data_IF_787046179386
#
_entry.id   IF_787046179386
#
_cell.length_a   1.000
_cell.length_b   1.000
_cell.length_c   1.000
_cell.angle_alpha   90.00
_cell.angle_beta   90.00
_cell.angle_gamma   90.00
#
_symmetry.space_group_name_H-M   'P 1'
#
loop_
_entity.id
_entity.type
_entity.pdbx_description
1 polymer ?
#
# COMPACT_ATOMS: atom_id res chain seq x y z
N UNK A 1 29.07 -10.02 -85.26
CA UNK A 1 27.95 -10.07 -84.75
C UNK A 1 28.32 -10.70 -83.05
N UNK A 2 28.91 -12.41 -82.90
CA UNK A 2 28.81 -12.84 -81.82
C UNK A 2 29.69 -11.83 -80.63
N UNK A 3 31.10 -11.07 -81.02
CA UNK A 3 31.73 -10.46 -80.14
C UNK A 3 30.82 -8.78 -79.36
N UNK A 4 29.71 -8.43 -80.28
CA UNK A 4 29.01 -7.12 -79.81
C UNK A 4 27.93 -7.77 -79.21
N UNK A 5 27.18 -8.90 -79.44
CA UNK A 5 26.55 -9.52 -78.36
C UNK A 5 27.16 -10.21 -77.10
N UNK A 6 28.50 -10.56 -77.05
CA UNK A 6 29.45 -10.87 -75.80
C UNK A 6 29.58 -8.79 -74.94
N UNK A 7 29.63 -8.42 -75.68
CA UNK A 7 29.84 -7.01 -75.09
C UNK A 7 28.50 -6.69 -74.29
N UNK A 8 27.44 -6.55 -74.86
CA UNK A 8 26.39 -6.02 -74.33
C UNK A 8 25.69 -7.30 -72.95
N UNK A 9 26.21 -8.41 -72.81
CA UNK A 9 26.19 -9.48 -71.86
C UNK A 9 26.75 -8.82 -70.78
N UNK A 10 28.17 -8.56 -71.31
CA UNK A 10 29.42 -8.11 -69.97
C UNK A 10 28.61 -6.87 -69.20
N UNK A 11 28.34 -6.38 -70.16
CA UNK A 11 27.90 -5.16 -69.33
C UNK A 11 26.69 -4.98 -68.61
N UNK A 12 25.62 -5.51 -69.15
CA UNK A 12 24.26 -6.00 -68.36
C UNK A 12 24.56 -6.66 -67.57
N UNK A 13 25.79 -7.55 -67.30
CA UNK A 13 26.33 -8.02 -65.87
C UNK A 13 26.93 -7.27 -64.96
N UNK A 14 27.84 -6.26 -65.52
CA UNK A 14 28.53 -5.30 -65.07
C UNK A 14 27.16 -4.19 -64.22
N UNK A 15 25.91 -3.77 -64.94
CA UNK A 15 25.73 -3.25 -64.57
C UNK A 15 24.89 -3.27 -63.14
N UNK A 16 23.97 -5.32 -63.23
CA UNK A 16 23.46 -5.99 -62.31
C UNK A 16 24.61 -6.04 -60.97
N UNK A 17 25.93 -6.26 -61.04
CA UNK A 17 26.98 -6.92 -60.37
C UNK A 17 27.08 -5.12 -59.44
N UNK A 18 26.88 -3.89 -59.83
CA UNK A 18 26.88 -2.21 -59.44
C UNK A 18 25.56 -2.44 -58.39
N UNK A 19 24.36 -2.55 -59.74
CA UNK A 19 23.16 -2.67 -58.17
C UNK A 19 23.05 -3.35 -56.94
N UNK A 20 23.71 -4.67 -57.12
CA UNK A 20 23.84 -5.65 -55.87
C UNK A 20 24.44 -4.90 -55.47
N UNK A 21 25.80 -4.73 -55.41
CA UNK A 21 26.85 -3.77 -54.52
C UNK A 21 26.14 -2.80 -54.12
N UNK A 22 25.16 -1.91 -54.74
CA UNK A 22 24.54 -1.02 -54.28
C UNK A 22 23.11 -1.76 -53.05
N UNK A 23 22.88 -2.21 -53.47
CA UNK A 23 21.92 -2.65 -52.59
C UNK A 23 21.97 -3.55 -51.23
N UNK A 24 23.45 -4.21 -51.51
CA UNK A 24 24.59 -4.88 -50.12
C UNK A 24 24.26 -3.61 -49.20
N UNK A 25 24.94 -2.61 -49.59
CA UNK A 25 25.37 -1.22 -49.04
C UNK A 25 24.27 -1.10 -48.12
N UNK A 26 23.14 -0.39 -48.77
CA UNK A 26 22.03 -0.35 -47.88
C UNK A 26 21.76 -1.37 -46.97
N UNK A 27 21.44 -2.91 -47.39
CA UNK A 27 21.26 -3.45 -46.01
C UNK A 27 22.17 -3.83 -45.04
N UNK A 28 23.78 -3.69 -45.33
CA UNK A 28 24.49 -3.30 -44.58
C UNK A 28 24.11 -1.97 -43.39
N UNK A 29 24.18 -0.78 -43.93
CA UNK A 29 23.75 0.50 -43.12
C UNK A 29 22.83 0.49 -41.94
N UNK A 30 21.54 -0.29 -43.06
CA UNK A 30 20.24 -0.72 -41.96
C UNK A 30 20.42 -1.81 -41.06
N UNK A 31 20.98 -2.86 -41.07
CA UNK A 31 21.51 -3.56 -40.35
C UNK A 31 22.39 -3.12 -39.33
N UNK A 32 23.56 -2.24 -39.09
CA UNK A 32 24.48 -1.21 -37.93
C UNK A 32 23.19 -0.49 -37.58
N UNK A 33 22.26 0.19 -38.00
CA UNK A 33 20.94 0.63 -37.44
C UNK A 33 20.50 -0.09 -36.64
N UNK A 34 20.03 -1.45 -37.27
CA UNK A 34 19.14 -2.21 -35.86
C UNK A 34 19.55 -2.61 -35.23
N UNK A 35 21.38 -2.94 -34.93
CA UNK A 35 22.15 -3.70 -34.09
C UNK A 35 22.18 -2.19 -33.09
N UNK A 36 22.45 -1.08 -33.84
CA UNK A 36 22.48 0.37 -32.40
C UNK A 36 20.89 0.19 -32.06
N UNK A 37 20.06 0.43 -32.17
CA UNK A 37 18.79 0.09 -31.97
C UNK A 37 18.38 -1.20 -31.12
N UNK A 38 19.13 -2.45 -31.08
CA UNK A 38 19.25 -3.80 -30.23
C UNK A 38 19.60 -3.12 -29.15
N UNK A 39 20.76 -2.07 -29.42
CA UNK A 39 21.71 -2.41 -27.82
C UNK A 39 20.71 -1.32 -26.98
N UNK A 40 20.48 -0.26 -27.86
CA UNK A 40 19.24 0.84 -27.01
C UNK A 40 18.58 0.83 -26.19
N UNK A 41 17.78 -0.79 -26.54
CA UNK A 41 16.58 -1.35 -26.15
C UNK A 41 17.15 -2.54 -24.88
N UNK A 42 18.01 -3.13 -25.41
CA UNK A 42 18.95 -3.98 -24.28
C UNK A 42 19.24 -3.28 -23.21
N UNK A 43 19.58 -2.25 -23.23
CA UNK A 43 20.12 -0.77 -21.91
C UNK A 43 18.99 -0.56 -21.53
N UNK A 44 17.75 -0.02 -21.89
CA UNK A 44 16.63 0.15 -21.63
C UNK A 44 15.89 -1.06 -20.47
N UNK A 45 16.04 -1.64 -20.91
CA UNK A 45 15.48 -2.97 -20.15
C UNK A 45 16.41 -3.70 -19.02
N UNK A 46 17.49 -3.23 -19.79
CA UNK A 46 18.26 -3.84 -17.86
C UNK A 46 18.19 -2.28 -17.10
N UNK A 47 18.22 -1.23 -17.49
CA UNK A 47 17.45 -0.33 -16.92
C UNK A 47 16.17 -0.21 -15.73
N UNK A 48 15.48 -0.34 -16.72
CA UNK A 48 13.79 -1.04 -16.28
C UNK A 48 14.12 -2.30 -15.37
N UNK A 49 14.93 -3.30 -15.73
CA UNK A 49 14.95 -4.38 -14.53
C UNK A 49 15.09 -4.08 -13.29
N UNK A 50 16.53 -3.15 -13.35
CA UNK A 50 17.11 -2.62 -12.38
C UNK A 50 16.10 -1.78 -11.09
N UNK A 51 15.71 -0.93 -11.57
CA UNK A 51 14.77 0.30 -11.50
C UNK A 51 13.21 -0.58 -10.64
N UNK A 52 12.64 -1.41 -11.41
CA UNK A 52 11.93 -2.31 -10.69
C UNK A 52 11.95 -2.77 -9.88
N UNK A 53 13.39 -3.82 -9.50
CA UNK A 53 13.73 -4.28 -8.29
C UNK A 53 14.13 -3.85 -7.37
N UNK A 54 14.40 -2.34 -7.11
CA UNK A 54 14.61 -1.18 -6.52
C UNK A 54 13.33 -0.81 -5.78
N UNK A 55 12.26 -0.92 -6.66
CA UNK A 55 11.06 -0.70 -6.13
C UNK A 55 10.56 -1.62 -5.02
N UNK A 56 10.49 -3.09 -5.57
CA UNK A 56 10.25 -4.19 -4.73
C UNK A 56 10.85 -4.40 -3.77
N UNK A 57 12.36 -3.83 -3.36
CA UNK A 57 13.14 -3.86 -2.40
C UNK A 57 12.41 -2.79 -1.61
N UNK A 58 12.06 -1.45 -2.04
CA UNK A 58 11.70 -0.40 -1.26
C UNK A 58 9.53 -0.63 -0.54
N UNK A 59 9.58 -1.24 -1.63
CA UNK A 59 8.04 -2.28 -1.12
C UNK A 59 7.97 -2.95 0.11
N UNK A 60 9.07 -3.96 0.08
CA UNK A 60 9.17 -5.24 0.53
C UNK A 60 9.35 -4.09 2.24
N UNK A 61 10.14 -3.28 2.35
CA UNK A 61 10.75 -2.26 3.53
C UNK A 61 9.29 -1.84 3.85
N UNK A 62 8.41 -1.13 3.46
CA UNK A 62 7.11 -0.51 3.78
C UNK A 62 6.66 -1.74 4.50
N UNK A 63 5.73 -3.11 3.78
CA UNK A 63 5.32 -3.96 4.31
C UNK A 63 5.90 -4.52 5.61
N UNK A 64 7.04 -4.31 5.65
CA UNK A 64 7.95 -4.50 7.06
C UNK A 64 7.59 -3.19 8.25
N UNK A 65 7.66 -2.14 7.79
CA UNK A 65 6.99 -1.23 8.75
C UNK A 65 5.59 -1.15 8.78
N UNK A 66 4.76 -1.39 8.22
CA UNK A 66 3.33 -1.36 8.20
C UNK A 66 3.06 -2.70 9.15
N UNK A 67 3.75 -3.47 9.25
CA UNK A 67 3.29 -5.01 9.20
C UNK A 67 3.37 -4.31 11.15
N UNK A 68 5.07 -3.93 11.48
CA UNK A 68 5.51 -3.75 13.02
C UNK A 68 4.22 -2.38 13.42
N UNK A 69 3.73 -1.51 12.54
CA UNK A 69 2.59 -0.32 13.35
C UNK A 69 1.20 -1.48 13.05
N UNK A 70 1.00 -1.90 12.62
CA UNK A 70 0.21 -3.23 13.32
C UNK A 70 -0.16 -3.41 14.82
N UNK A 71 1.55 -4.19 14.95
CA UNK A 71 1.62 -4.91 16.08
C UNK A 71 1.71 -3.82 16.83
N UNK A 72 2.31 -2.87 16.68
CA UNK A 72 1.79 -1.85 17.94
C UNK A 72 0.26 -1.58 18.30
N UNK A 73 -0.45 -1.14 17.39
CA UNK A 73 -1.57 -0.90 17.22
C UNK A 73 -2.43 -2.23 18.09
N UNK A 74 -2.43 -3.14 17.48
CA UNK A 74 -2.55 -4.20 18.60
C UNK A 74 -2.36 -4.31 19.78
N UNK A 75 -1.55 -3.99 20.04
CA UNK A 75 -0.99 -4.23 21.47
C UNK A 75 -1.31 -2.92 22.42
N UNK A 76 -1.96 -1.47 22.03
CA UNK A 76 -2.13 -0.62 22.33
C UNK A 76 -4.06 -0.99 22.41
N UNK A 77 -4.61 -1.93 21.65
CA UNK A 77 -6.12 -1.75 21.45
C UNK A 77 -5.95 -3.20 22.53
N UNK A 78 -5.23 -3.89 23.27
CA UNK A 78 -5.25 -5.00 23.91
C UNK A 78 -5.70 -4.10 25.43
N UNK A 79 -4.57 -3.34 25.72
CA UNK A 79 -4.05 -2.32 26.78
C UNK A 79 -5.35 -1.85 27.38
N UNK A 80 -6.18 -0.93 25.90
CA UNK A 80 -7.12 -0.38 25.99
C UNK A 80 -8.60 -1.25 26.33
N UNK A 81 -9.01 -2.46 25.80
CA UNK A 81 -9.86 -3.73 26.18
C UNK A 81 -9.64 -3.86 28.07
N UNK A 82 -8.57 -4.17 28.19
CA UNK A 82 -7.78 -4.58 29.97
C UNK A 82 -8.49 -3.30 30.70
N UNK A 83 -8.18 -2.09 29.92
CA UNK A 83 -8.50 -0.94 31.21
C UNK A 83 -9.62 -0.83 31.12
N UNK A 84 -10.73 -1.08 29.96
CA UNK A 84 -12.35 -1.04 30.23
C UNK A 84 -12.29 -2.01 30.83
N UNK A 85 -12.20 -3.36 31.25
CA UNK A 85 -12.83 -4.27 31.89
C UNK A 85 -12.41 -3.85 33.40
N UNK A 86 -11.75 -3.30 33.96
CA UNK A 86 -11.36 -2.47 34.96
C UNK A 86 -11.91 -1.42 35.37
N UNK A 87 -12.58 -0.63 34.29
CA UNK A 87 -13.42 0.62 34.54
C UNK A 87 -14.64 -0.08 34.87
N UNK A 88 -14.98 -0.89 34.21
CA UNK A 88 -16.57 -1.78 34.32
C UNK A 88 -16.62 -2.28 35.61
N UNK A 89 -15.66 -3.39 36.71
CA UNK A 89 -15.27 -3.80 37.66
C UNK A 89 -15.73 -2.60 38.41
N UNK A 90 -14.60 -1.82 38.24
CA UNK A 90 -14.97 -0.92 39.43
C UNK A 90 -16.29 -0.30 39.49
N UNK A 91 -16.96 0.13 38.74
CA UNK A 91 -18.63 0.66 38.71
C UNK A 91 -19.22 -0.11 38.57
N UNK A 92 -18.64 -1.60 38.80
CA UNK A 92 -20.03 -2.45 39.32
C UNK A 92 -19.74 -2.33 41.06
N UNK A 93 -18.37 -2.81 41.43
CA UNK A 93 -18.23 -2.40 42.74
C UNK A 93 -18.60 -0.96 43.47
N UNK A 94 -18.98 -0.20 42.74
CA UNK A 94 -19.39 1.23 43.14
C UNK A 94 -20.48 1.44 43.42
N UNK A 95 -21.58 0.41 41.86
CA UNK A 95 -22.66 0.48 42.71
C UNK A 95 -22.96 -0.24 43.77
N UNK A 96 -22.73 -1.41 44.05
CA UNK A 96 -22.65 -2.01 45.13
C UNK A 96 -22.33 -1.35 46.22
N UNK A 97 -21.29 -1.20 46.49
CA UNK A 97 -21.16 -0.56 47.98
C UNK A 97 -22.21 0.71 48.27
N UNK A 98 -22.51 1.50 46.93
CA UNK A 98 -23.70 2.22 46.90
C UNK A 98 -24.77 1.82 47.76
N UNK A 99 -25.27 0.65 47.18
CA UNK A 99 -26.29 -0.14 47.16
C UNK A 99 -26.74 -0.63 48.94
N UNK A 100 -25.35 -1.33 49.44
CA UNK A 100 -24.90 -1.55 50.72
C UNK A 100 -25.01 -0.05 51.40
N UNK A 101 -24.71 0.55 51.61
CA UNK A 101 -24.83 1.96 52.28
C UNK A 101 -25.98 2.37 52.43
N UNK A 102 -27.08 2.31 51.29
CA UNK A 102 -28.79 2.11 51.08
C UNK A 102 -29.22 1.30 52.26
N UNK A 103 -28.57 0.38 52.07
CA UNK A 103 -29.29 -0.68 53.51
C UNK A 103 -28.89 -0.92 54.30
N UNK A 104 -27.23 -0.10 54.69
CA UNK A 104 -27.33 -0.12 56.47
C UNK A 104 -27.77 0.41 56.95
N UNK A 105 -28.61 -0.07 58.28
CA UNK A 105 -29.41 -0.09 59.10
C UNK A 105 -28.91 1.57 60.23
N UNK A 106 -27.66 1.23 60.37
CA UNK A 106 -26.79 2.07 61.35
C UNK A 106 -26.28 3.34 60.50
N UNK A 107 -27.12 3.63 59.14
CA UNK A 107 -26.45 4.72 58.18
C UNK A 107 -27.60 5.41 57.72
N UNK A 108 -29.08 4.37 57.22
CA UNK A 108 -30.25 4.56 56.93
C UNK A 108 -31.29 5.28 57.90
N UNK A 109 -31.13 6.71 57.53
CA UNK A 109 -32.16 7.33 58.18
C UNK A 109 -33.55 7.26 57.42
N UNK A 110 -34.05 6.40 58.32
CA UNK A 110 -35.66 6.20 57.90
C UNK A 110 -36.53 7.36 58.59
N UNK A 111 -37.55 7.68 57.29
CA UNK A 111 -38.32 8.56 57.56
C UNK A 111 -39.45 8.23 56.84
N UNK A 112 -40.58 8.44 58.03
CA UNK A 112 -42.20 8.29 57.84
C UNK A 112 -42.61 9.13 56.47
N UNK A 113 -43.34 8.04 55.71
CA UNK A 113 -44.38 8.79 54.52
C UNK A 113 -44.46 10.06 54.89
N UNK A 114 -45.19 10.66 56.04
CA UNK A 114 -45.43 12.07 56.28
C UNK A 114 -44.29 13.06 56.73
N UNK A 115 -42.87 12.50 56.63
CA UNK A 115 -41.81 13.47 56.94
C UNK A 115 -41.40 13.69 55.37
N UNK A 116 -41.51 12.54 54.24
CA UNK A 116 -41.09 12.50 53.09
C UNK A 116 -41.95 13.62 52.50
N UNK A 117 -43.41 13.43 52.55
CA UNK A 117 -44.63 14.42 51.75
C UNK A 117 -44.07 15.96 52.28
N UNK A 118 -44.11 16.15 53.72
CA UNK A 118 -43.41 17.79 53.89
C UNK A 118 -42.43 17.96 53.46
N UNK A 119 -41.00 17.22 53.11
CA UNK A 119 -39.75 17.80 52.57
C UNK A 119 -40.04 18.21 51.34
N UNK A 120 -40.99 17.05 50.41
CA UNK A 120 -41.14 17.12 49.08
C UNK A 120 -41.78 18.68 48.97
N UNK A 121 -42.64 19.21 49.64
CA UNK A 121 -43.27 20.53 49.72
C UNK A 121 -42.52 21.61 49.85
N UNK A 122 -41.75 21.19 50.63
CA UNK A 122 -40.77 22.65 50.80
C UNK A 122 -40.19 22.97 49.66
N UNK A 123 -39.59 21.62 49.02
CA UNK A 123 -38.65 22.30 48.01
C UNK A 123 -39.35 22.64 46.82
N UNK A 124 -40.70 22.55 46.10
CA UNK A 124 -41.57 23.02 45.47
C UNK A 124 -42.16 24.29 45.60
N UNK A 125 -41.73 24.97 46.87
CA UNK A 125 -42.26 26.27 47.13
C UNK A 125 -41.03 27.21 47.30
N UNK A 126 -39.42 26.78 47.10
CA UNK A 126 -38.38 27.59 46.66
C UNK A 126 -38.11 27.76 44.95
#
# INVERSE_FOLDING_TARGET
MAERDIEIKVDELVRRSNEIMRRLRALEERDSIIEARLGSVQDAMLRMTEDIRKEFENMDGKMKDFENRLIIANNEIAKIEKNMEKMARKTELTELASLIELYNPLKASFITKEEAERLVEEKLKE
#
